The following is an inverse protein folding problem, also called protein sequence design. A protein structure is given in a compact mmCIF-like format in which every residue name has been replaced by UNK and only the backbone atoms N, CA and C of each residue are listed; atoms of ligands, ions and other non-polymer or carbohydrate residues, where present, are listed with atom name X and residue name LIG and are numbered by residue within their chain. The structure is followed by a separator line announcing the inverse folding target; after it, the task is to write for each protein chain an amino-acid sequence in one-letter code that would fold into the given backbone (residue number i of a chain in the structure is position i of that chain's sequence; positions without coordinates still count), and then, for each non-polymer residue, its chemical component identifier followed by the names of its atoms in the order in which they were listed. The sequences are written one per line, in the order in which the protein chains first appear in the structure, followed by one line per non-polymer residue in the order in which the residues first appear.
data_IF_581939360086
#
_entry.id   IF_581939360086
#
_cell.length_a   1.000
_cell.length_b   1.000
_cell.length_c   1.000
_cell.angle_alpha   90.00
_cell.angle_beta   90.00
_cell.angle_gamma   90.00
#
_symmetry.space_group_name_H-M   'P 1'
#
loop_
_entity.id
_entity.type
_entity.pdbx_description
1 polymer ?
#
# COMPACT_ATOMS: atom_id res chain seq x y z
N UNK A 1 6.75 19.87 -10.26
CA UNK A 1 6.87 19.61 -8.98
C UNK A 1 6.45 17.88 -8.92
N UNK A 2 6.86 16.83 -8.47
CA UNK A 2 6.31 15.57 -7.81
C UNK A 2 6.71 14.14 -8.55
N UNK A 3 6.99 14.36 -9.59
CA UNK A 3 7.56 12.72 -10.76
C UNK A 3 8.59 12.13 -9.71
N UNK A 4 8.96 11.66 -8.67
CA UNK A 4 10.17 11.08 -8.35
C UNK A 4 10.23 9.82 -7.46
N UNK A 5 8.69 9.41 -7.43
CA UNK A 5 8.96 8.10 -6.34
C UNK A 5 8.25 6.49 -6.85
N UNK A 6 8.15 6.70 -8.03
CA UNK A 6 7.32 5.14 -8.49
C UNK A 6 8.77 4.33 -8.85
N UNK A 7 9.64 4.43 -8.40
CA UNK A 7 10.93 2.98 -8.85
C UNK A 7 11.47 2.47 -8.06
N UNK A 8 11.19 2.68 -6.13
CA UNK A 8 11.69 1.87 -5.44
C UNK A 8 10.70 0.77 -4.99
N UNK A 9 9.42 0.95 -5.38
CA UNK A 9 8.30 0.38 -4.55
C UNK A 9 7.68 -1.35 -5.56
N UNK A 10 8.40 -1.05 -7.08
CA UNK A 10 7.84 -2.51 -7.63
C UNK A 10 8.99 -2.89 -7.28
N UNK A 11 9.80 -3.33 -7.07
CA UNK A 11 10.57 -4.73 -6.19
C UNK A 11 9.99 -5.04 -5.63
N UNK A 12 9.81 -4.82 -4.55
CA UNK A 12 9.16 -5.21 -3.36
C UNK A 12 7.82 -6.24 -3.44
N UNK A 13 7.04 -5.35 -4.27
CA UNK A 13 6.13 -6.26 -4.57
C UNK A 13 6.14 -7.18 -5.38
N UNK A 14 6.53 -7.43 -6.40
CA UNK A 14 6.90 -8.65 -7.15
C UNK A 14 7.07 -9.86 -6.05
N UNK A 15 7.80 -9.81 -5.65
CA UNK A 15 8.54 -10.40 -3.86
C UNK A 15 7.21 -10.77 -2.69
N UNK A 16 6.14 -10.11 -2.59
CA UNK A 16 5.49 -10.07 -1.88
C UNK A 16 4.07 -11.33 -2.72
N UNK A 17 4.26 -10.71 -4.11
CA UNK A 17 3.04 -11.65 -4.90
C UNK A 17 3.42 -13.15 -4.89
N UNK A 18 4.73 -13.31 -4.73
CA UNK A 18 5.46 -14.86 -4.89
C UNK A 18 5.60 -15.42 -3.75
N UNK A 19 5.21 -14.46 -2.80
CA UNK A 19 5.39 -15.66 -1.30
C UNK A 19 3.99 -15.74 -1.10
N UNK A 20 2.42 -15.37 -1.63
CA UNK A 20 1.51 -16.30 -1.42
C UNK A 20 1.34 -16.35 0.32
N UNK A 21 1.94 -15.06 1.29
CA UNK A 21 2.14 -15.42 2.80
C UNK A 21 0.67 -14.65 3.59
N UNK A 22 0.09 -13.64 2.82
CA UNK A 22 -1.15 -12.78 3.08
C UNK A 22 -2.78 -12.83 2.48
N UNK A 23 -3.03 -12.71 3.49
CA UNK A 23 -4.43 -13.57 3.10
C UNK A 23 -5.20 -11.88 2.95
N UNK A 24 -5.95 -12.38 1.87
CA UNK A 24 -6.41 -11.19 1.62
C UNK A 24 -8.04 -10.71 2.23
N UNK A 25 -8.32 -9.62 3.01
CA UNK A 25 -9.59 -9.70 4.05
C UNK A 25 -10.81 -9.66 2.47
N UNK A 26 -11.79 -10.21 2.71
CA UNK A 26 -12.69 -10.85 1.97
C UNK A 26 -13.56 -8.85 1.66
N UNK A 27 -12.89 -7.87 2.12
CA UNK A 27 -13.76 -6.37 2.22
C UNK A 27 -12.65 -6.04 0.96
N UNK A 28 -11.52 -6.36 0.40
CA UNK A 28 -10.43 -5.83 -0.51
C UNK A 28 -11.44 -4.96 -2.02
N UNK A 29 -12.02 -5.90 -2.28
CA UNK A 29 -13.11 -5.51 -3.40
C UNK A 29 -14.32 -4.09 -3.31
N UNK A 30 -13.96 -4.13 -2.40
CA UNK A 30 -16.03 -3.11 -1.92
C UNK A 30 -15.04 -1.82 -1.44
N UNK A 31 -13.82 -1.79 -0.80
CA UNK A 31 -13.38 -0.54 0.12
C UNK A 31 -12.72 0.37 -0.87
N UNK A 32 -13.08 1.43 -1.19
CA UNK A 32 -12.69 2.82 -1.65
C UNK A 32 -11.22 3.22 -0.79
N UNK A 33 -10.44 3.33 -0.91
CA UNK A 33 -9.11 4.03 -0.57
C UNK A 33 -8.61 4.37 0.28
N UNK A 34 -9.29 5.85 0.27
CA UNK A 34 -9.85 6.81 1.38
C UNK A 34 -11.11 7.90 0.83
N UNK A 35 -11.59 9.01 1.80
CA UNK A 35 -12.41 9.47 2.23
C UNK A 35 -12.82 9.92 1.01
N UNK A 36 -11.34 10.84 0.04
CA UNK A 36 -11.90 11.95 -0.57
C UNK A 36 -11.38 10.97 -1.87
N UNK A 37 -11.79 9.69 -2.23
CA UNK A 37 -11.83 9.40 -3.87
C UNK A 37 -13.25 8.78 -3.71
N UNK A 38 -13.89 9.20 -4.98
CA UNK A 38 -14.92 8.86 -5.35
C UNK A 38 -15.25 7.68 -5.44
N UNK A 39 -14.33 7.24 -6.95
CA UNK A 39 -14.21 5.55 -7.12
C UNK A 39 -13.20 4.82 -6.28
N UNK A 40 -13.34 3.08 -6.58
CA UNK A 40 -12.75 2.10 -6.16
C UNK A 40 -11.26 2.46 -6.81
N UNK A 41 -10.19 1.38 -5.69
CA UNK A 41 -9.12 1.53 -6.69
C UNK A 41 -8.86 0.79 -8.43
N UNK A 42 -8.49 1.40 -8.98
CA UNK A 42 -8.20 1.10 -10.59
C UNK A 42 -7.53 0.08 -10.53
N UNK A 43 -6.50 -0.50 -9.39
CA UNK A 43 -5.62 -1.47 -10.06
C UNK A 43 -6.47 -2.46 -8.93
N UNK A 44 -5.89 -3.98 -9.09
CA UNK A 44 -6.72 -5.10 -8.77
C UNK A 44 -5.61 -5.19 -7.30
N UNK A 45 -4.10 -5.19 -7.76
CA UNK A 45 -3.28 -5.33 -6.67
C UNK A 45 -2.54 -4.20 -5.54
N UNK A 46 -4.00 -3.49 -5.66
CA UNK A 46 -3.63 -2.28 -4.19
C UNK A 46 -2.82 -2.49 -2.94
N UNK A 47 -3.44 -3.68 -2.54
CA UNK A 47 -3.58 -3.94 -1.63
C UNK A 47 -1.68 -4.22 -0.86
N UNK A 48 -1.43 -5.32 -2.04
CA UNK A 48 0.12 -5.78 -2.00
C UNK A 48 1.07 -4.67 -2.13
N UNK A 49 1.02 -3.86 -3.42
CA UNK A 49 1.53 -2.33 -3.51
C UNK A 49 1.58 -1.41 -2.17
N UNK A 50 0.55 -1.14 -1.51
CA UNK A 50 0.23 -0.62 -0.15
C UNK A 50 1.00 -1.53 0.84
N UNK A 51 0.99 -2.41 1.22
CA UNK A 51 1.80 -3.49 1.85
C UNK A 51 3.48 -3.24 1.85
N UNK A 52 3.77 -2.84 0.33
CA UNK A 52 5.17 -2.77 0.08
C UNK A 52 5.93 -1.46 0.67
N UNK A 53 4.56 -0.86 0.44
CA UNK A 53 5.20 0.89 0.64
C UNK A 53 4.81 0.91 2.13
N UNK A 54 4.33 0.32 2.67
CA UNK A 54 4.00 0.18 4.57
C UNK A 54 5.51 -0.32 5.25
N UNK A 55 5.43 -1.31 4.77
CA UNK A 55 6.75 -2.02 4.92
C UNK A 55 8.34 -1.57 4.99
N UNK A 56 8.55 -0.70 3.97
CA UNK A 56 9.19 0.20 3.85
C UNK A 56 9.59 1.28 4.54
N UNK A 57 8.38 1.56 4.99
CA UNK A 57 8.08 3.20 6.07
C UNK A 57 8.66 2.68 7.52
N UNK A 58 7.65 1.55 7.92
CA UNK A 58 8.41 1.07 8.98
C UNK A 58 9.88 0.41 9.16
N UNK A 59 10.42 0.12 8.30
CA UNK A 59 11.90 -0.43 8.30
C UNK A 59 12.31 1.30 8.67
N UNK A 60 12.95 1.99 7.64
CA UNK A 60 13.26 3.47 7.46
C UNK A 60 12.86 4.30 9.14
N UNK A 61 11.50 4.39 9.10
CA UNK A 61 11.32 5.04 10.01
C UNK A 61 10.39 4.31 11.00
N UNK A 62 11.16 3.78 12.50
CA UNK A 62 10.95 3.41 13.89
C UNK A 62 9.43 4.60 14.57
N UNK A 63 8.67 3.14 15.36
CA UNK A 63 7.60 4.24 15.95
C UNK A 63 6.21 5.10 15.15
N UNK A 64 6.52 4.46 13.92
CA UNK A 64 4.93 4.83 12.94
C UNK A 64 3.42 4.00 13.31
N UNK A 65 2.85 4.67 13.70
CA UNK A 65 1.80 4.23 14.09
C UNK A 65 0.29 4.44 13.23
N UNK A 66 -0.89 3.93 12.87
CA UNK A 66 -1.97 3.38 12.40
C UNK A 66 -1.76 5.32 11.82
N UNK A 67 -2.14 6.74 13.07
CA UNK A 67 -2.24 7.44 12.73
C UNK A 67 -1.65 8.63 11.67
N UNK A 68 -0.26 7.68 11.64
CA UNK A 68 1.01 8.37 10.45
C UNK A 68 0.50 8.08 9.78
N UNK A 69 -0.09 6.37 8.94
CA UNK A 69 -0.24 5.85 7.93
C UNK A 69 -1.61 6.72 7.63
N UNK A 70 -2.73 7.26 8.24
CA UNK A 70 -3.59 7.84 7.83
C UNK A 70 -3.76 9.16 7.41
N UNK A 71 -1.99 9.46 7.45
CA UNK A 71 -2.20 11.08 6.61
C UNK A 71 -1.46 11.02 5.69
N UNK A 72 -0.99 10.12 5.47
CA UNK A 72 -0.04 9.79 4.53
C UNK A 72 -0.40 8.93 2.99
N UNK A 73 -1.68 7.81 3.57
CA UNK A 73 -2.70 7.85 2.19
C UNK A 73 -4.06 8.45 2.72
#
# INVERSE_FOLDING_TARGET
MGVLNNFTCTSNFKFLKRSCRIELPDWTDIVKMATFKELAADEPDWYYIRSASMSRKIYLRGGLGVGAFRRIY
#
